data_IF_101502216513
#
_entry.id   IF_101502216513
#
_cell.length_a   1.000
_cell.length_b   1.000
_cell.length_c   1.000
_cell.angle_alpha   90.00
_cell.angle_beta   90.00
_cell.angle_gamma   90.00
#
_symmetry.space_group_name_H-M   'P 1'
#
loop_
_entity.id
_entity.type
_entity.pdbx_description
1 polymer ?
#
# COMPACT_ATOMS: atom_id res chain seq x y z
N UNK A 1 -5.05 -7.30 18.63
CA UNK A 1 -4.61 -7.95 17.60
C UNK A 1 -3.22 -7.22 17.11
N UNK A 2 -1.92 -8.33 17.39
CA UNK A 2 -0.38 -7.39 16.85
C UNK A 2 -0.37 -7.89 15.30
N UNK A 3 0.36 -6.74 14.69
CA UNK A 3 0.52 -6.65 13.44
C UNK A 3 2.14 -6.72 13.54
N UNK A 4 2.86 -6.88 12.09
CA UNK A 4 4.56 -7.11 11.93
C UNK A 4 4.39 -6.51 10.80
N UNK A 5 5.62 -6.04 10.76
CA UNK A 5 5.81 -5.62 9.19
C UNK A 5 7.27 -6.41 8.57
N UNK A 6 7.48 -6.88 7.58
CA UNK A 6 8.20 -8.19 6.90
C UNK A 6 8.65 -7.54 5.46
N UNK A 7 10.26 -7.80 4.83
CA UNK A 7 10.62 -7.80 3.81
C UNK A 7 9.80 -8.33 3.25
N UNK A 8 9.18 -7.92 1.52
CA UNK A 8 8.08 -9.06 1.13
C UNK A 8 8.94 -10.19 0.81
N UNK A 9 10.65 -10.48 0.49
CA UNK A 9 11.15 -11.91 0.19
C UNK A 9 10.80 -12.72 1.61
N UNK A 10 10.52 -12.03 2.56
CA UNK A 10 9.77 -12.97 3.64
C UNK A 10 8.36 -13.78 3.34
N UNK A 11 7.81 -13.39 2.27
CA UNK A 11 6.71 -13.91 1.96
C UNK A 11 6.48 -14.84 1.16
N UNK A 12 6.34 -16.39 1.57
CA UNK A 12 6.66 -16.84 -0.02
C UNK A 12 5.20 -16.55 -1.12
N UNK A 13 5.88 -16.96 -2.58
CA UNK A 13 5.09 -16.39 -3.73
C UNK A 13 3.93 -16.56 -3.91
N UNK A 14 3.05 -18.28 -3.26
CA UNK A 14 2.03 -18.54 -3.30
C UNK A 14 1.51 -17.25 -2.77
N UNK A 15 1.75 -17.01 -1.46
CA UNK A 15 0.61 -16.17 -0.92
C UNK A 15 0.71 -14.88 -1.37
N UNK A 16 1.27 -13.83 -2.22
CA UNK A 16 1.48 -13.08 -2.77
C UNK A 16 0.75 -13.37 -3.70
N UNK A 17 0.47 -14.32 -4.82
CA UNK A 17 -0.68 -14.69 -5.82
C UNK A 17 -1.82 -14.74 -5.29
N UNK A 18 -2.29 -14.93 -4.07
CA UNK A 18 -3.05 -15.13 -3.42
C UNK A 18 -3.83 -13.69 -2.82
N UNK A 19 -3.09 -13.04 -3.01
CA UNK A 19 -3.83 -11.46 -2.44
C UNK A 19 -3.80 -10.88 -4.17
N UNK A 20 -2.78 -10.72 -5.09
CA UNK A 20 -2.94 -10.44 -6.20
C UNK A 20 -3.93 -10.68 -6.73
N UNK A 21 -4.68 -11.91 -6.91
CA UNK A 21 -5.30 -12.48 -7.71
C UNK A 21 -6.71 -12.55 -7.11
N UNK A 22 -6.74 -12.09 -5.62
CA UNK A 22 -8.38 -11.63 -4.91
C UNK A 22 -9.41 -11.57 -5.58
N UNK A 23 -10.24 -11.38 -5.67
CA UNK A 23 -11.62 -10.25 -6.61
C UNK A 23 -11.57 -9.38 -5.80
N UNK A 24 -12.12 -9.29 -4.82
CA UNK A 24 -11.69 -8.20 -3.89
C UNK A 24 -10.66 -7.11 -3.58
N UNK A 25 -9.81 -7.59 -3.59
CA UNK A 25 -8.45 -6.76 -3.47
C UNK A 25 -8.32 -6.00 -5.28
N UNK A 26 -8.72 -6.98 -6.38
CA UNK A 26 -8.12 -6.31 -7.83
C UNK A 26 -9.38 -5.34 -7.78
N UNK A 27 -10.62 -5.28 -7.31
CA UNK A 27 -11.24 -4.36 -7.76
C UNK A 27 -11.14 -3.03 -7.07
N UNK A 28 -10.49 -2.59 -6.27
CA UNK A 28 -9.90 -1.29 -6.03
C UNK A 28 -8.07 -1.26 -6.27
N UNK A 29 -7.91 -2.37 -7.24
CA UNK A 29 -6.85 -1.73 -7.84
C UNK A 29 -6.69 -1.81 -9.55
N UNK A 30 -7.03 -0.81 -10.22
CA UNK A 30 -7.39 -0.28 -11.32
C UNK A 30 -5.87 -1.13 -12.23
N UNK A 31 -4.63 -1.18 -11.61
CA UNK A 31 -3.33 -0.95 -12.24
C UNK A 31 -3.08 -2.45 -12.00
N UNK A 32 -3.76 -3.29 -11.42
CA UNK A 32 -3.42 -4.79 -10.92
C UNK A 32 -3.56 -5.69 -12.34
N UNK A 33 -2.84 -6.86 -12.61
CA UNK A 33 -2.87 -7.86 -13.46
C UNK A 33 -3.51 -9.01 -13.31
N UNK A 34 -4.29 -9.25 -13.12
CA UNK A 34 -4.66 -10.70 -12.57
C UNK A 34 -4.46 -11.91 -13.01
N UNK A 35 -3.55 -11.19 -14.55
CA UNK A 35 -2.46 -12.76 -15.33
C UNK A 35 -1.86 -12.65 -14.70
N UNK A 36 -1.00 -12.19 -14.02
CA UNK A 36 0.66 -12.63 -13.17
C UNK A 36 0.47 -13.75 -12.87
N UNK A 37 1.74 -13.94 -13.65
CA UNK A 37 2.03 -15.93 -13.31
C UNK A 37 3.25 -15.57 -11.95
N UNK A 38 4.27 -16.20 -11.52
CA UNK A 38 4.68 -16.55 -11.06
C UNK A 38 6.04 -15.87 -10.43
N UNK A 39 6.83 -16.02 -12.08
CA UNK A 39 7.54 -15.14 -12.12
C UNK A 39 7.54 -13.39 -12.11
N UNK A 40 6.66 -13.11 -13.09
CA UNK A 40 6.15 -11.94 -13.23
C UNK A 40 5.69 -10.98 -11.27
N UNK A 41 5.71 -12.41 -10.44
CA UNK A 41 5.04 -11.83 -9.11
C UNK A 41 6.33 -11.60 -8.22
N UNK A 42 7.63 -12.52 -8.66
CA UNK A 42 8.41 -13.20 -8.16
C UNK A 42 10.06 -11.36 -8.35
N UNK A 43 9.43 -11.21 -9.88
CA UNK A 43 10.04 -9.69 -9.95
C UNK A 43 9.89 -8.45 -9.53
N UNK A 44 8.00 -8.38 -9.11
CA UNK A 44 7.70 -7.15 -8.64
C UNK A 44 7.84 -7.38 -7.07
N UNK A 45 7.65 -8.47 -6.58
CA UNK A 45 8.32 -8.80 -5.23
C UNK A 45 10.16 -8.05 -4.81
N UNK A 46 10.87 -8.45 -5.67
CA UNK A 46 12.10 -8.33 -5.49
C UNK A 46 12.57 -6.70 -5.92
N UNK A 47 11.24 -5.57 -6.94
CA UNK A 47 11.45 -4.80 -7.21
C UNK A 47 10.86 -3.25 -5.62
N UNK A 48 9.66 -4.18 -5.01
CA UNK A 48 9.24 -3.99 -3.47
C UNK A 48 10.41 -3.44 -2.85
N UNK A 49 11.37 -4.73 -2.70
CA UNK A 49 12.14 -5.00 -1.61
C UNK A 49 13.58 -3.93 -1.53
N UNK A 50 13.63 -3.57 -3.89
CA UNK A 50 14.88 -3.03 -4.03
C UNK A 50 14.26 -1.59 -3.24
N UNK A 51 13.26 -0.81 -3.39
CA UNK A 51 12.80 0.06 -2.84
C UNK A 51 13.53 1.13 -1.72
N UNK A 52 13.93 0.19 -0.52
CA UNK A 52 14.71 0.51 0.48
C UNK A 52 15.92 0.96 -0.17
N UNK A 53 16.65 0.13 -0.59
CA UNK A 53 18.18 0.33 -0.83
C UNK A 53 17.89 1.90 -1.88
N UNK A 54 17.24 1.86 -2.85
CA UNK A 54 16.66 3.02 -3.63
C UNK A 54 16.52 4.54 -2.59
N UNK A 55 15.57 4.30 -2.17
CA UNK A 55 14.67 5.41 -1.28
C UNK A 55 15.00 6.05 -0.27
N UNK A 56 15.67 4.82 0.80
CA UNK A 56 15.91 5.10 1.71
C UNK A 56 14.83 4.66 2.35
N UNK A 57 13.35 4.23 1.92
CA UNK A 57 11.76 4.05 2.23
C UNK A 57 11.00 2.97 1.62
N UNK A 58 10.38 2.33 1.43
CA UNK A 58 9.53 1.59 0.79
C UNK A 58 8.65 0.55 1.43
N UNK A 59 7.87 -0.49 0.93
CA UNK A 59 6.82 -0.85 1.13
C UNK A 59 7.29 -2.37 2.19
N UNK A 60 6.51 -2.81 2.89
CA UNK A 60 6.72 -3.59 3.82
C UNK A 60 5.40 -5.02 3.60
N UNK A 61 5.55 -6.10 3.92
CA UNK A 61 4.52 -6.94 4.23
C UNK A 61 4.11 -7.11 5.16
N UNK A 62 2.66 -7.20 5.80
CA UNK A 62 1.92 -6.99 6.68
C UNK A 62 1.64 -8.85 7.46
N UNK A 63 2.27 -9.01 8.72
CA UNK A 63 1.13 -10.53 9.13
C UNK A 63 0.65 -9.49 10.32
N UNK A 64 -0.92 -10.26 10.45
CA UNK A 64 -1.58 -10.19 11.38
C UNK A 64 -1.90 -11.56 12.41
N UNK A 65 -1.54 -11.02 13.35
CA UNK A 65 -1.60 -12.22 14.32
C UNK A 65 -0.49 -13.48 13.73
N UNK A 66 0.45 -13.39 13.07
CA UNK A 66 1.12 -14.46 12.46
C UNK A 66 0.87 -15.12 10.95
N UNK A 67 -0.45 -14.00 10.54
CA UNK A 67 -1.01 -14.62 9.37
C UNK A 67 -0.89 -13.55 8.61
N UNK A 68 -0.47 -13.86 6.85
CA UNK A 68 0.08 -13.30 6.07
C UNK A 68 -1.05 -12.04 5.77
N UNK A 69 -1.38 -11.11 6.01
CA UNK A 69 -2.76 -10.00 5.97
C UNK A 69 -2.53 -9.14 4.27
N UNK A 70 -1.12 -8.79 3.89
CA UNK A 70 -1.31 -7.64 2.69
C UNK A 70 0.02 -6.86 2.78
N UNK A 71 -0.17 -5.80 2.08
CA UNK A 71 1.20 -4.87 2.76
C UNK A 71 1.04 -3.81 2.16
N UNK A 72 2.07 -2.61 2.88
CA UNK A 72 1.98 -1.35 2.81
C UNK A 72 3.25 -0.87 2.84
N UNK A 73 2.90 0.69 2.92
CA UNK A 73 4.13 1.51 3.09
C UNK A 73 4.42 2.45 2.43
N UNK A 74 5.65 3.75 2.54
CA UNK A 74 6.09 4.51 1.12
C UNK A 74 6.48 4.44 0.29
N UNK A 75 6.34 4.43 -1.20
CA UNK A 75 6.86 4.53 -2.13
C UNK A 75 7.18 5.85 -2.67
N UNK A 76 7.81 6.03 -3.81
CA UNK A 76 8.28 7.13 -4.61
C UNK A 76 7.17 7.40 -5.65
N UNK A 77 6.67 8.36 -5.68
CA UNK A 77 5.77 8.86 -6.91
C UNK A 77 5.99 9.99 -7.68
N UNK A 78 6.44 10.32 -8.59
CA UNK A 78 6.63 11.50 -9.57
C UNK A 78 7.71 12.38 -8.20
N UNK A 79 8.40 11.93 -8.19
CA UNK A 79 9.25 12.61 -6.40
C UNK A 79 8.77 12.51 -5.08
N UNK A 80 7.50 12.62 -5.29
CA UNK A 80 6.49 12.63 -3.56
C UNK A 80 6.83 11.22 -2.96
N UNK A 81 6.17 10.99 -1.72
CA UNK A 81 6.18 10.14 -0.87
C UNK A 81 4.92 9.65 -1.28
N UNK A 82 4.02 8.20 -1.44
CA UNK A 82 2.98 7.93 -1.69
C UNK A 82 2.90 6.64 -0.78
N UNK A 83 1.70 6.78 -0.14
CA UNK A 83 1.42 5.41 0.90
C UNK A 83 0.54 4.85 0.14
N UNK A 84 0.63 3.43 0.09
CA UNK A 84 0.00 2.53 -0.30
C UNK A 84 -0.12 1.47 0.87
N UNK A 85 -1.77 0.85 0.69
CA UNK A 85 -1.90 -0.17 1.62
C UNK A 85 -2.86 -0.87 0.78
N UNK A 86 -2.41 -2.58 0.80
CA UNK A 86 -3.34 -3.32 0.29
C UNK A 86 -3.68 -4.54 1.39
N UNK A 87 -4.69 -4.63 1.74
CA UNK A 87 -5.13 -5.98 2.45
C UNK A 87 -5.98 -7.05 1.83
N UNK A 88 -5.77 -8.05 2.65
CA UNK A 88 -6.71 -9.16 2.28
C UNK A 88 -8.00 -8.15 3.11
N UNK A 89 -9.13 -8.96 2.65
CA UNK A 89 -10.47 -8.32 3.16
C UNK A 89 -10.86 -8.50 4.90
N UNK A 90 -10.79 -9.60 4.86
CA UNK A 90 -10.47 -10.11 6.06
C UNK A 90 -9.72 -9.04 7.33
N UNK A 91 -9.04 -8.40 6.76
CA UNK A 91 -8.09 -7.53 7.61
C UNK A 91 -8.47 -6.05 7.23
N UNK A 92 -9.70 -5.74 6.75
CA UNK A 92 -9.93 -4.42 6.12
C UNK A 92 -9.95 -3.42 7.52
N UNK A 93 -10.63 -4.29 8.43
CA UNK A 93 -11.22 -3.30 9.81
C UNK A 93 -9.61 -3.70 10.46
N UNK A 94 -8.45 -3.36 10.22
CA UNK A 94 -7.41 -2.76 10.60
C UNK A 94 -6.66 -1.73 9.72
N UNK A 95 -7.30 -1.50 8.94
CA UNK A 95 -6.27 -0.62 8.10
C UNK A 95 -6.32 0.48 8.62
N UNK A 96 -7.16 1.34 9.49
CA UNK A 96 -7.59 2.90 10.06
C UNK A 96 -5.46 2.49 11.28
N UNK A 97 -5.93 1.21 11.90
CA UNK A 97 -4.58 1.44 12.95
C UNK A 97 -3.16 0.81 11.79
N UNK A 98 -3.42 0.60 10.99
CA UNK A 98 -1.97 0.24 10.67
C UNK A 98 -1.66 1.34 9.86
N UNK A 99 -2.40 2.11 9.09
CA UNK A 99 -2.38 3.73 8.64
C UNK A 99 -1.32 4.41 9.72
N UNK A 100 -2.02 4.28 10.91
CA UNK A 100 -1.76 5.17 11.94
C UNK A 100 -0.19 4.70 12.31
N UNK A 101 -0.15 3.72 12.77
CA UNK A 101 1.28 3.36 12.62
C UNK A 101 2.01 3.73 11.85
N UNK A 102 1.88 3.16 10.36
CA UNK A 102 2.86 3.80 9.50
C UNK A 102 3.76 5.41 9.48
N UNK A 103 2.17 6.29 9.45
CA UNK A 103 2.00 7.88 9.35
C UNK A 103 3.08 7.90 10.61
N UNK A 104 2.69 7.43 12.11
CA UNK A 104 3.36 7.61 12.95
C UNK A 104 5.35 7.52 12.96
N UNK A 105 5.53 6.99 11.81
CA UNK A 105 6.94 6.71 11.54
C UNK A 105 7.14 7.27 10.23
N UNK A 106 6.64 7.92 9.56
CA UNK A 106 6.95 9.04 7.96
C UNK A 106 8.07 10.03 9.15
N UNK A 107 8.38 10.72 10.01
CA UNK A 107 9.19 11.22 10.59
C UNK A 107 10.78 10.80 10.40
N UNK A 108 10.54 9.48 11.14
CA UNK A 108 11.98 8.96 10.45
C UNK A 108 12.56 8.49 9.69
N UNK A 109 11.48 8.45 8.51
CA UNK A 109 12.07 8.10 7.18
C UNK A 109 12.65 9.16 6.75
N UNK A 110 11.99 10.52 7.42
CA UNK A 110 12.37 11.73 6.19
C UNK A 110 11.53 12.30 5.55
N UNK A 111 10.22 11.48 6.08
CA UNK A 111 8.89 12.35 4.64
C UNK A 111 7.85 13.15 5.51
N UNK A 112 7.85 14.19 5.38
CA UNK A 112 7.01 15.36 5.70
C UNK A 112 5.75 15.27 5.10
N UNK A 113 5.42 15.42 3.83
CA UNK A 113 4.31 15.35 3.72
C UNK A 113 4.31 14.03 3.29
N UNK A 114 3.13 13.10 2.82
CA UNK A 114 2.69 12.14 2.34
C UNK A 114 1.44 11.79 1.48
N UNK A 115 1.28 11.15 -0.01
CA UNK A 115 -0.08 11.29 -0.77
C UNK A 115 -0.44 10.02 -0.33
N UNK A 116 -1.80 9.82 -0.71
CA UNK A 116 -2.60 8.56 -0.79
C UNK A 116 -3.43 8.85 -2.19
N UNK A 117 -3.61 7.65 -3.30
CA UNK A 117 -3.87 7.67 -4.47
C UNK A 117 -5.29 6.20 -4.32
N UNK A 118 -6.21 6.90 -4.06
CA UNK A 118 -7.14 5.65 -3.97
C UNK A 118 -8.04 5.55 -5.32
N UNK A 119 -8.42 4.33 -6.00
CA UNK A 119 -9.22 4.73 -6.77
C UNK A 119 -11.02 4.78 -6.62
N UNK A 120 -11.31 5.60 -7.62
CA UNK A 120 -12.86 5.96 -7.28
C UNK A 120 -13.89 4.68 -6.71
N UNK A 121 -13.48 3.53 -6.76
CA UNK A 121 -14.41 2.62 -6.25
C UNK A 121 -13.99 2.70 -4.77
N UNK A 122 -13.00 3.02 -4.33
CA UNK A 122 -12.64 3.14 -2.67
C UNK A 122 -13.94 4.02 -2.29
N UNK A 123 -14.69 4.03 -1.62
CA UNK A 123 -16.35 5.18 -1.15
C UNK A 123 -15.81 5.71 0.49
N UNK A 124 -15.04 5.02 1.29
CA UNK A 124 -14.62 4.86 2.74
C UNK A 124 -13.97 5.47 2.78
N UNK A 125 -13.96 7.06 2.86
CA UNK A 125 -12.52 7.97 3.15
C UNK A 125 -12.48 8.53 4.30
N UNK A 126 -13.61 8.30 5.45
CA UNK A 126 -13.67 9.30 6.56
C UNK A 126 -12.20 8.70 7.43
N UNK A 127 -11.80 7.37 7.54
CA UNK A 127 -10.57 7.66 8.55
C UNK A 127 -9.15 8.33 7.94
N UNK A 128 -9.35 8.83 6.65
CA UNK A 128 -8.15 9.42 6.09
C UNK A 128 -8.42 10.81 6.37
N UNK A 129 -9.71 11.52 6.61
CA UNK A 129 -9.73 12.85 7.07
C UNK A 129 -9.65 13.07 8.57
N UNK A 130 -9.63 11.81 9.32
CA UNK A 130 -9.69 11.82 11.00
C UNK A 130 -8.21 11.64 11.31
N UNK A 131 -6.65 11.25 10.22
CA UNK A 131 -5.44 11.25 10.13
C UNK A 131 -5.47 12.92 9.51
N UNK A 132 -5.91 13.64 9.33
CA UNK A 132 -5.55 14.66 8.70
C UNK A 132 -5.56 14.87 7.13
N UNK A 133 -5.70 14.03 6.34
CA UNK A 133 -5.66 13.76 4.89
C UNK A 133 -7.02 14.45 4.45
N UNK A 134 -6.49 15.29 3.35
CA UNK A 134 -7.13 16.34 2.77
C UNK A 134 -7.03 16.17 1.02
N UNK A 135 -8.49 15.95 0.54
CA UNK A 135 -8.63 15.58 -0.71
C UNK A 135 -7.68 16.87 -1.54
N UNK A 136 -6.52 16.72 -2.63
CA UNK A 136 -6.22 17.83 -3.12
C UNK A 136 -6.21 17.47 -5.14
N UNK A 137 -6.87 16.51 -5.15
CA UNK A 137 -7.04 16.66 -6.92
C UNK A 137 -6.93 15.05 -7.09
N UNK A 138 -7.06 14.53 -8.47
CA UNK A 138 -6.79 13.10 -8.99
C UNK A 138 -6.01 13.06 -10.01
N UNK A 139 -5.54 12.13 -10.31
CA UNK A 139 -4.28 12.04 -11.18
C UNK A 139 -4.59 10.61 -12.06
N UNK A 140 -4.06 10.61 -13.36
CA UNK A 140 -4.96 9.45 -14.01
C UNK A 140 -3.03 9.20 -14.36
N UNK A 141 -3.33 7.60 -14.28
CA UNK A 141 -2.22 6.67 -14.32
C UNK A 141 -2.85 5.10 -15.37
N UNK A 142 -2.10 5.34 -16.08
CA UNK A 142 -2.34 4.55 -17.51
C UNK A 142 -3.56 4.32 -17.94
N UNK A 143 -4.09 5.62 -17.54
CA UNK A 143 -5.61 5.78 -18.71
C UNK A 143 -6.38 5.83 -17.02
N UNK A 144 -6.25 5.27 -15.76
CA UNK A 144 -7.14 4.84 -14.76
C UNK A 144 -7.47 6.22 -14.11
N UNK A 145 -8.28 6.70 -13.63
CA UNK A 145 -8.49 7.79 -12.32
C UNK A 145 -8.28 7.37 -11.18
N UNK A 146 -7.37 8.24 -10.31
CA UNK A 146 -7.35 7.89 -8.67
C UNK A 146 -7.51 9.30 -8.33
N UNK A 147 -8.33 9.45 -6.91
CA UNK A 147 -8.05 10.49 -5.98
C UNK A 147 -7.31 10.54 -5.37
N UNK A 148 -6.57 11.95 -5.15
CA UNK A 148 -5.10 11.85 -4.65
C UNK A 148 -5.65 12.77 -3.28
N UNK A 149 -5.28 12.49 -2.06
CA UNK A 149 -5.10 12.89 -0.70
C UNK A 149 -3.57 13.22 -0.41
N UNK A 150 -3.91 14.16 0.38
CA UNK A 150 -2.57 14.59 1.14
C UNK A 150 -2.68 15.03 2.75
N UNK A 151 -1.29 14.17 3.35
CA UNK A 151 -1.75 14.45 4.55
C UNK A 151 -0.90 15.53 5.05
N UNK A 152 -1.20 16.59 6.06
CA UNK A 152 -0.37 17.89 6.59
C UNK A 152 1.07 17.62 6.74
N UNK A 153 1.65 18.61 6.51
CA UNK A 153 2.96 18.61 6.15
C UNK A 153 3.92 18.28 7.39
#
# INVERSE_FOLDING_TARGET
MGFSLHAFSDIPIPQWMALLRHPDVIRHMPLADPNWDEDAVAEWVQAKDAQWVDNGHGPLAIRVDGHFAGWGGFQREDGEADFALVLFPAYWGQGGRIVRHFMSRRAELGLEAVNILLPPSRLRTRGLSRLGFQRVGEVMLDGQRFLKFRSPG
#
